data_IF_662802850634
#
_entry.id   IF_662802850634
#
_cell.length_a   1.000
_cell.length_b   1.000
_cell.length_c   1.000
_cell.angle_alpha   90.00
_cell.angle_beta   90.00
_cell.angle_gamma   90.00
#
_symmetry.space_group_name_H-M   'P 1'
#
loop_
_entity.id
_entity.type
_entity.pdbx_description
1 polymer ?
#
# COMPACT_ATOMS: atom_id res chain seq x y z
N UNK A 1 49.55 -41.56 27.47
CA UNK A 1 48.01 -40.93 28.48
C UNK A 1 47.93 -39.33 27.23
N UNK A 2 46.87 -39.57 26.45
CA UNK A 2 46.83 -38.64 25.31
C UNK A 2 47.85 -37.76 24.72
N UNK A 3 47.10 -37.61 23.16
CA UNK A 3 46.47 -37.44 22.38
C UNK A 3 46.80 -36.27 21.26
N UNK A 4 47.00 -37.27 20.15
CA UNK A 4 47.14 -36.31 18.85
C UNK A 4 45.72 -35.24 18.80
N UNK A 5 46.61 -33.66 18.37
CA UNK A 5 45.29 -33.08 17.62
C UNK A 5 46.09 -33.08 16.23
N UNK A 6 45.52 -34.04 15.31
CA UNK A 6 45.12 -33.84 13.90
C UNK A 6 44.04 -32.48 13.86
N UNK A 7 44.93 -31.89 12.87
CA UNK A 7 44.14 -30.49 12.06
C UNK A 7 43.43 -31.08 11.33
N UNK A 8 42.05 -31.38 11.21
CA UNK A 8 40.82 -32.04 10.32
C UNK A 8 40.58 -30.31 9.11
N UNK A 9 41.61 -30.36 8.17
CA UNK A 9 40.88 -29.67 7.29
C UNK A 9 39.61 -30.15 6.60
N UNK A 10 38.54 -29.42 6.44
CA UNK A 10 37.14 -29.79 6.09
C UNK A 10 37.15 -28.76 4.91
N UNK A 11 37.31 -29.66 4.08
CA UNK A 11 37.87 -28.87 2.50
C UNK A 11 36.12 -29.50 1.82
N UNK A 12 35.44 -28.34 1.98
CA UNK A 12 33.97 -28.12 1.13
C UNK A 12 34.40 -27.84 -0.19
N UNK A 13 35.15 -29.15 -0.68
CA UNK A 13 34.31 -29.08 -2.41
C UNK A 13 33.16 -29.30 -2.60
N UNK A 14 32.58 -28.15 -2.55
CA UNK A 14 31.07 -28.01 -3.51
C UNK A 14 31.18 -28.19 -4.92
N UNK A 15 30.98 -28.60 -5.56
CA UNK A 15 30.96 -28.47 -6.68
C UNK A 15 30.36 -27.43 -7.18
N UNK A 16 31.09 -26.55 -8.17
CA UNK A 16 30.02 -24.96 -8.33
C UNK A 16 29.84 -25.61 -9.21
N UNK A 17 28.14 -25.93 -9.62
CA UNK A 17 27.51 -26.19 -10.34
C UNK A 17 27.50 -25.31 -11.45
N UNK A 18 28.31 -24.85 -13.01
CA UNK A 18 27.78 -23.93 -13.67
C UNK A 18 26.77 -23.13 -13.56
N UNK A 19 27.08 -21.96 -12.96
CA UNK A 19 25.81 -20.85 -12.51
C UNK A 19 26.23 -19.71 -13.63
N UNK A 20 26.37 -20.27 -14.64
CA UNK A 20 26.69 -19.38 -15.73
C UNK A 20 26.27 -20.02 -17.12
N UNK A 21 24.95 -18.62 -17.11
CA UNK A 21 23.71 -19.03 -17.91
C UNK A 21 22.90 -18.51 -17.72
N UNK A 22 21.41 -17.93 -18.55
CA UNK A 22 20.57 -17.47 -18.08
C UNK A 22 19.18 -18.73 -17.58
N UNK A 23 18.31 -18.36 -16.84
CA UNK A 23 17.07 -18.94 -16.87
C UNK A 23 16.09 -18.17 -16.48
N UNK A 24 14.93 -18.26 -17.28
CA UNK A 24 13.54 -18.17 -17.38
C UNK A 24 12.78 -18.06 -15.82
N UNK A 25 12.39 -16.72 -15.46
CA UNK A 25 11.77 -16.36 -14.17
C UNK A 25 10.69 -15.79 -14.29
N UNK A 26 9.14 -16.65 -14.04
CA UNK A 26 8.03 -16.04 -14.16
C UNK A 26 7.41 -15.67 -12.79
N UNK A 27 7.10 -14.58 -12.63
CA UNK A 27 6.49 -13.77 -11.52
C UNK A 27 4.95 -13.71 -11.85
N UNK A 28 4.01 -14.72 -10.90
CA UNK A 28 2.92 -14.58 -10.69
C UNK A 28 2.49 -13.88 -9.00
N UNK A 29 1.26 -13.17 -9.56
CA UNK A 29 1.05 -12.26 -7.87
C UNK A 29 -0.25 -12.97 -7.26
N UNK A 30 -0.85 -13.27 -6.38
CA UNK A 30 -1.81 -13.48 -5.91
C UNK A 30 -2.42 -12.75 -5.03
N UNK A 31 -3.21 -12.29 -4.24
CA UNK A 31 -4.09 -12.08 -3.52
C UNK A 31 -4.60 -12.88 -2.22
N UNK A 32 -4.05 -12.54 -0.59
CA UNK A 32 -4.72 -12.74 0.28
C UNK A 32 -5.87 -12.03 1.16
N UNK A 33 -6.66 -12.54 1.20
CA UNK A 33 -7.97 -11.86 1.69
C UNK A 33 -8.61 -12.40 3.03
N UNK A 34 -9.14 -11.82 3.81
CA UNK A 34 -10.05 -12.65 5.00
C UNK A 34 -11.87 -12.04 3.95
N UNK A 35 -12.52 -13.06 3.20
CA UNK A 35 -14.02 -12.85 3.25
C UNK A 35 -14.77 -13.18 3.96
N UNK A 36 -14.22 -13.63 5.68
CA UNK A 36 -15.45 -14.01 6.49
C UNK A 36 -15.43 -12.73 7.33
N UNK A 37 -14.19 -11.95 7.76
CA UNK A 37 -14.57 -10.94 8.62
C UNK A 37 -14.95 -9.36 7.64
N UNK A 38 -15.44 -9.82 6.47
CA UNK A 38 -16.51 -8.51 5.49
C UNK A 38 -17.97 -8.71 6.02
N UNK A 39 -18.49 -9.68 6.65
CA UNK A 39 -19.78 -9.95 7.52
C UNK A 39 -19.76 -10.06 8.49
N UNK A 40 -19.18 -10.08 9.75
CA UNK A 40 -19.10 -9.92 10.87
C UNK A 40 -18.87 -8.70 11.72
N UNK A 41 -18.87 -7.43 11.45
CA UNK A 41 -18.64 -6.00 11.69
C UNK A 41 -20.14 -5.93 13.04
N UNK A 42 -19.96 -6.36 14.07
CA UNK A 42 -20.26 -6.11 15.15
C UNK A 42 -20.25 -4.59 15.87
N UNK A 43 -21.44 -3.65 15.97
CA UNK A 43 -21.07 -2.31 16.49
C UNK A 43 -20.71 -2.25 17.88
N UNK A 44 -19.66 -2.92 18.25
CA UNK A 44 -18.89 -2.68 19.44
C UNK A 44 -17.23 -2.89 19.30
N UNK A 45 -17.10 -3.28 18.10
CA UNK A 45 -15.42 -3.08 18.31
C UNK A 45 -15.19 -1.51 18.12
N UNK A 46 -14.62 -0.67 18.59
CA UNK A 46 -14.13 0.94 18.86
C UNK A 46 -12.86 1.20 17.69
N UNK A 47 -12.78 0.73 16.93
CA UNK A 47 -11.64 1.08 15.68
C UNK A 47 -11.69 -0.75 14.40
N UNK A 48 -12.10 -0.08 13.24
CA UNK A 48 -13.04 -1.11 12.48
C UNK A 48 -11.46 -0.81 11.18
N UNK A 49 -10.70 -2.40 11.53
CA UNK A 49 -10.03 -3.03 10.36
C UNK A 49 -11.01 -3.19 9.18
N UNK A 50 -10.05 -2.93 7.90
CA UNK A 50 -11.09 -2.91 6.68
C UNK A 50 -10.51 -4.07 5.64
N UNK A 51 -10.58 -5.23 5.74
CA UNK A 51 -10.13 -6.39 4.61
C UNK A 51 -10.50 -5.36 2.76
N UNK A 52 -10.64 -4.78 1.63
CA UNK A 52 -10.81 -4.13 0.59
C UNK A 52 -11.35 -5.28 0.20
N UNK A 53 -12.78 -5.49 -0.84
CA UNK A 53 -13.84 -6.61 -1.41
C UNK A 53 -13.16 -5.92 -2.78
N UNK A 54 -12.17 -5.42 -3.28
CA UNK A 54 -11.76 -5.40 -4.83
C UNK A 54 -10.10 -5.39 -4.20
N UNK A 55 -9.58 -5.37 -5.18
CA UNK A 55 -7.48 -4.69 -5.20
C UNK A 55 -6.98 -4.78 -6.61
N UNK A 56 -6.59 -3.60 -6.97
CA UNK A 56 -5.93 -3.85 -8.38
C UNK A 56 -4.21 -2.77 -8.07
N UNK A 57 -3.65 -3.50 -8.90
CA UNK A 57 -2.60 -2.68 -8.77
C UNK A 57 -1.64 -2.56 -9.99
N UNK A 58 -1.91 -0.84 -10.02
CA UNK A 58 -1.17 -0.31 -11.47
C UNK A 58 0.65 -0.31 -11.35
N UNK A 59 0.88 -1.27 -12.11
CA UNK A 59 2.64 -1.62 -12.13
C UNK A 59 3.59 -1.18 -13.26
N UNK A 60 4.49 -0.35 -12.65
CA UNK A 60 5.73 0.23 -13.84
C UNK A 60 6.45 -0.56 -13.87
N UNK A 61 7.22 -1.13 -12.29
CA UNK A 61 8.48 -1.76 -12.45
C UNK A 61 8.46 -2.77 -11.38
N UNK A 62 9.47 -4.23 -11.58
CA UNK A 62 9.80 -4.89 -10.79
C UNK A 62 11.12 -5.37 -10.55
N UNK A 63 11.35 -5.92 -9.82
CA UNK A 63 13.07 -6.46 -9.82
C UNK A 63 13.27 -7.16 -8.82
N UNK A 64 14.23 -8.39 -9.18
CA UNK A 64 15.48 -8.81 -8.13
C UNK A 64 16.45 -7.92 -8.01
N UNK A 65 16.79 -8.65 -6.56
CA UNK A 65 18.12 -7.96 -6.56
C UNK A 65 19.15 -9.08 -6.36
N UNK A 66 20.31 -9.23 -7.05
CA UNK A 66 21.32 -10.10 -6.54
C UNK A 66 22.08 -10.17 -5.34
N UNK A 67 22.59 -11.11 -4.81
CA UNK A 67 23.45 -11.35 -3.75
C UNK A 67 25.26 -10.13 -3.66
N UNK A 68 24.98 -9.46 -4.74
CA UNK A 68 25.83 -8.41 -5.43
C UNK A 68 25.42 -6.62 -4.95
N UNK A 69 23.94 -6.52 -4.98
CA UNK A 69 23.29 -5.35 -5.19
C UNK A 69 22.80 -4.96 -6.93
N UNK A 70 23.05 -5.90 -7.28
CA UNK A 70 22.53 -5.75 -8.54
C UNK A 70 20.87 -5.89 -9.10
N UNK A 71 20.01 -4.72 -9.62
CA UNK A 71 18.95 -5.04 -10.03
C UNK A 71 18.43 -6.08 -11.41
N UNK A 72 17.81 -6.58 -11.17
CA UNK A 72 17.35 -7.32 -12.55
C UNK A 72 16.23 -7.22 -12.53
N UNK A 73 15.61 -6.41 -13.49
CA UNK A 73 13.98 -5.91 -14.02
C UNK A 73 13.46 -7.40 -14.52
N UNK A 74 12.57 -7.63 -14.13
CA UNK A 74 11.48 -8.31 -14.81
C UNK A 74 10.43 -7.64 -15.49
N UNK A 75 10.10 -6.67 -14.70
CA UNK A 75 8.60 -5.57 -15.93
C UNK A 75 9.65 -4.44 -15.20
N UNK A 76 9.42 -3.57 -16.92
CA UNK A 76 9.88 -2.54 -16.43
C UNK A 76 9.31 -1.69 -17.82
N UNK A 77 8.14 -0.60 -17.47
CA UNK A 77 7.32 -0.23 -18.41
C UNK A 77 7.20 1.31 -18.30
N UNK A 78 6.97 1.88 -19.42
CA UNK A 78 6.72 3.32 -19.45
C UNK A 78 5.32 4.30 -19.13
N UNK A 79 4.25 2.88 -19.41
CA UNK A 79 3.03 3.22 -18.86
C UNK A 79 2.73 1.85 -17.72
N UNK A 80 1.61 2.46 -16.87
CA UNK A 80 1.34 1.65 -15.65
C UNK A 80 0.31 0.05 -16.43
N UNK A 81 0.90 -1.01 -15.84
CA UNK A 81 -0.24 -1.90 -16.54
C UNK A 81 -1.42 -2.22 -14.91
N UNK A 82 -2.20 -2.39 -15.41
CA UNK A 82 -3.29 -2.62 -14.26
C UNK A 82 -3.50 -4.25 -14.44
N UNK A 83 -2.98 -4.57 -12.95
CA UNK A 83 -3.46 -5.77 -12.68
C UNK A 83 -4.63 -6.33 -11.65
N UNK A 84 -5.65 -6.56 -12.01
CA UNK A 84 -6.96 -6.66 -11.35
C UNK A 84 -7.05 -8.16 -10.83
N UNK A 85 -7.04 -7.80 -10.04
CA UNK A 85 -7.04 -9.32 -8.78
C UNK A 85 -8.78 -9.30 -8.03
N UNK A 86 -9.73 -8.31 -8.38
CA UNK A 86 -11.18 -8.86 -7.93
C UNK A 86 -11.83 -9.81 -8.28
N UNK A 87 -11.62 -10.84 -9.24
CA UNK A 87 -11.80 -12.24 -9.35
C UNK A 87 -11.06 -13.16 -9.34
N UNK A 88 -9.59 -12.93 -8.81
CA UNK A 88 -8.89 -13.96 -8.81
C UNK A 88 -7.79 -13.90 -7.58
N UNK A 89 -8.87 -14.13 -6.26
CA UNK A 89 -8.11 -14.06 -5.14
C UNK A 89 -7.96 -15.74 -4.55
N UNK A 90 -6.61 -15.75 -4.60
CA UNK A 90 -5.73 -17.54 -4.49
C UNK A 90 -5.59 -17.80 -6.18
N UNK A 91 -6.10 -17.31 -6.74
CA UNK A 91 -6.03 -17.83 -8.71
C UNK A 91 -4.62 -17.27 -8.79
N UNK A 92 -3.78 -16.70 -8.73
CA UNK A 92 -2.79 -15.82 -9.23
C UNK A 92 -2.95 -15.02 -10.60
N UNK A 93 -2.13 -14.08 -10.65
CA UNK A 93 -2.37 -13.25 -11.81
C UNK A 93 -0.69 -13.38 -12.67
N UNK A 94 -0.30 -13.84 -13.75
CA UNK A 94 1.32 -13.21 -14.13
C UNK A 94 1.26 -11.65 -14.17
N UNK A 95 2.18 -11.92 -13.69
CA UNK A 95 2.99 -10.07 -13.43
C UNK A 95 3.96 -10.07 -14.40
N UNK A 96 4.92 -11.16 -14.57
CA UNK A 96 5.93 -10.82 -15.63
C UNK A 96 6.66 -11.85 -15.76
N UNK A 97 7.41 -12.73 -16.72
CA UNK A 97 8.29 -13.21 -17.36
C UNK A 97 9.54 -12.62 -18.09
N UNK A 98 10.55 -13.26 -17.72
CA UNK A 98 11.90 -12.87 -18.06
C UNK A 98 12.86 -13.90 -17.99
N UNK A 99 14.12 -14.50 -18.93
CA UNK A 99 15.45 -15.07 -18.99
C UNK A 99 16.45 -13.84 -18.16
N UNK A 100 16.57 -14.13 -16.71
CA UNK A 100 17.82 -13.45 -16.02
C UNK A 100 18.64 -14.48 -15.57
N UNK A 101 20.01 -13.68 -15.08
CA UNK A 101 21.12 -14.59 -14.73
C UNK A 101 20.73 -15.55 -13.62
N UNK A 102 21.22 -16.70 -14.08
CA UNK A 102 21.41 -17.91 -12.39
C UNK A 102 22.07 -17.40 -11.15
N UNK A 103 21.44 -17.60 -10.21
CA UNK A 103 22.55 -16.68 -9.20
C UNK A 103 21.00 -16.93 -7.80
N UNK A 104 21.88 -16.43 -6.79
CA UNK A 104 21.74 -16.03 -5.46
C UNK A 104 20.99 -14.42 -5.33
N UNK A 105 19.15 -14.45 -5.02
CA UNK A 105 19.14 -13.17 -5.20
C UNK A 105 18.60 -12.98 -3.73
N UNK A 106 18.77 -12.05 -2.88
CA UNK A 106 18.42 -11.92 -1.69
C UNK A 106 17.66 -10.32 -1.63
N UNK A 107 16.56 -10.03 -1.98
CA UNK A 107 15.34 -9.31 -2.68
C UNK A 107 14.70 -9.12 -3.75
N UNK A 108 13.92 -7.85 -3.67
CA UNK A 108 13.59 -7.15 -4.90
C UNK A 108 12.80 -5.95 -4.39
N UNK A 109 12.95 -5.26 -5.75
CA UNK A 109 12.12 -3.99 -5.33
C UNK A 109 10.64 -3.61 -6.58
N UNK A 110 9.41 -3.07 -6.32
CA UNK A 110 8.68 -2.92 -6.76
C UNK A 110 8.34 -1.23 -7.16
N UNK A 111 7.90 -0.83 -8.20
CA UNK A 111 7.01 0.35 -8.04
C UNK A 111 5.43 0.35 -9.25
N UNK A 112 4.57 0.85 -8.43
CA UNK A 112 3.56 1.38 -8.38
C UNK A 112 2.77 2.54 -8.76
N UNK A 113 2.28 2.91 -9.63
CA UNK A 113 1.40 4.17 -9.59
C UNK A 113 0.87 4.60 -8.92
N UNK A 114 -0.03 3.67 -8.54
CA UNK A 114 -1.68 3.73 -7.41
C UNK A 114 -1.92 1.58 -7.15
N UNK A 115 -2.43 2.21 -6.15
CA UNK A 115 -2.95 1.03 -5.74
C UNK A 115 -4.53 1.51 -5.55
N UNK A 116 -5.63 0.34 -6.23
CA UNK A 116 -7.39 0.78 -6.54
C UNK A 116 -7.99 -0.29 -5.65
N UNK A 117 -8.25 0.06 -5.19
CA UNK A 117 -9.47 -0.74 -4.09
C UNK A 117 -10.67 -0.52 -3.35
N UNK A 118 -11.70 -1.72 -3.19
CA UNK A 118 -12.94 -1.05 -3.05
C UNK A 118 -13.23 -1.37 -1.26
N UNK A 119 -13.52 -0.82 -0.64
CA UNK A 119 -13.60 -1.32 0.86
C UNK A 119 -15.14 -0.36 1.51
N UNK A 120 -15.97 -0.92 2.36
CA UNK A 120 -17.17 -0.55 2.98
C UNK A 120 -16.96 0.37 4.00
N UNK A 121 -17.28 1.70 4.02
CA UNK A 121 -16.60 2.70 4.45
C UNK A 121 -17.84 3.87 5.10
N UNK A 122 -17.51 4.67 6.50
CA UNK A 122 -18.56 5.53 6.42
C UNK A 122 -17.60 6.78 7.28
N UNK A 123 -17.96 7.54 6.27
CA UNK A 123 -17.50 8.83 6.44
C UNK A 123 -18.65 9.62 7.53
N UNK A 124 -17.99 10.44 8.46
CA UNK A 124 -18.92 10.51 9.78
C UNK A 124 -17.70 12.08 9.64
N UNK A 125 -18.23 13.23 9.43
CA UNK A 125 -17.80 14.86 9.67
C UNK A 125 -18.36 15.54 10.39
N UNK A 126 -18.22 16.09 11.74
CA UNK A 126 -18.53 17.06 12.56
C UNK A 126 -19.88 17.96 11.51
N UNK A 127 -20.88 18.11 12.12
CA UNK A 127 -22.36 18.86 11.66
C UNK A 127 -21.55 20.52 11.23
N UNK A 128 -20.53 21.14 11.62
CA UNK A 128 -20.21 22.26 11.47
C UNK A 128 -19.11 22.14 10.21
N UNK A 129 -18.70 21.11 9.33
CA UNK A 129 -18.00 21.20 8.48
C UNK A 129 -18.87 21.41 6.83
N UNK A 130 -18.41 22.06 6.22
CA UNK A 130 -18.90 22.05 5.13
C UNK A 130 -19.07 20.68 4.32
N UNK A 131 -18.54 19.59 4.77
CA UNK A 131 -18.67 18.42 4.19
C UNK A 131 -20.13 18.03 5.19
N UNK A 132 -20.49 18.21 6.00
CA UNK A 132 -21.83 18.00 6.73
C UNK A 132 -22.85 17.55 5.77
N UNK A 133 -23.38 18.01 4.67
CA UNK A 133 -24.27 17.73 3.47
C UNK A 133 -23.70 17.01 2.26
N UNK A 134 -22.31 16.36 2.53
CA UNK A 134 -21.92 15.54 1.20
C UNK A 134 -22.47 14.56 0.97
N UNK A 135 -23.26 13.99 -0.39
CA UNK A 135 -23.69 12.83 -0.26
C UNK A 135 -22.87 11.08 0.07
N UNK A 136 -21.72 11.28 0.49
CA UNK A 136 -20.74 10.09 1.35
C UNK A 136 -20.21 10.08 2.56
N UNK A 137 -21.76 11.49 3.25
CA UNK A 137 -21.57 11.28 4.48
C UNK A 137 -22.25 11.10 5.06
N UNK A 138 -22.53 10.11 6.38
CA UNK A 138 -23.36 9.63 7.48
C UNK A 138 -23.86 10.84 8.16
N UNK A 139 -24.41 11.48 8.38
CA UNK A 139 -24.17 13.06 9.56
C UNK A 139 -24.90 12.28 10.89
N UNK A 140 -24.67 10.89 11.40
CA UNK A 140 -24.87 10.54 12.83
C UNK A 140 -23.24 9.86 13.42
N UNK A 141 -22.93 10.94 14.22
CA UNK A 141 -22.25 10.49 15.63
C UNK A 141 -22.45 9.22 15.99
N UNK A 142 -23.77 8.79 16.38
CA UNK A 142 -24.13 7.05 16.81
C UNK A 142 -23.80 6.18 15.95
N UNK A 143 -23.08 5.32 16.24
CA UNK A 143 -22.29 4.22 16.35
C UNK A 143 -22.91 3.17 15.42
N UNK A 144 -24.68 2.82 16.02
CA UNK A 144 -25.39 1.70 15.35
C UNK A 144 -26.60 2.56 14.49
N UNK A 145 -25.92 3.66 14.24
CA UNK A 145 -26.63 4.47 12.67
C UNK A 145 -25.66 4.63 11.74
N UNK A 146 -24.39 4.14 11.58
CA UNK A 146 -23.56 4.71 11.06
C UNK A 146 -23.66 3.43 9.56
N UNK A 147 -24.20 4.05 8.41
CA UNK A 147 -24.07 3.71 7.02
C UNK A 147 -23.13 3.10 6.31
N UNK A 148 -22.65 1.45 6.61
CA UNK A 148 -21.16 1.63 5.41
C UNK A 148 -21.67 1.41 4.19
N UNK A 149 -20.80 2.08 3.47
CA UNK A 149 -21.06 1.95 1.74
C UNK A 149 -20.31 1.58 1.21
N UNK A 150 -20.29 0.60 0.02
CA UNK A 150 -18.80 0.20 -0.87
C UNK A 150 -17.96 1.74 -1.55
N UNK A 151 -16.77 2.30 -1.10
CA UNK A 151 -16.58 2.82 -1.76
C UNK A 151 -14.91 2.77 -2.53
N UNK A 152 -14.80 3.11 -4.05
CA UNK A 152 -13.64 2.97 -4.60
C UNK A 152 -12.50 4.16 -4.11
N UNK A 153 -11.80 3.60 -3.70
CA UNK A 153 -10.36 4.16 -3.76
C UNK A 153 -9.23 3.92 -4.32
N UNK A 154 -8.49 5.29 -4.65
CA UNK A 154 -6.91 5.29 -5.45
C UNK A 154 -5.93 5.85 -4.43
N UNK A 155 -5.04 4.76 -4.12
CA UNK A 155 -3.67 5.60 -3.63
C UNK A 155 -2.58 5.46 -4.11
N UNK A 156 -2.63 6.65 -4.74
CA UNK A 156 -1.13 7.20 -5.60
C UNK A 156 0.12 7.12 -4.63
N UNK A 157 1.25 6.72 -5.72
CA UNK A 157 2.73 6.28 -4.86
C UNK A 157 3.70 7.02 -6.08
N UNK A 158 3.44 6.96 -7.05
CA UNK A 158 4.45 7.80 -8.17
C UNK A 158 3.20 8.39 -9.29
N UNK A 159 3.85 9.56 -9.12
CA UNK A 159 2.72 11.05 -9.91
C UNK A 159 2.52 9.98 -11.89
N UNK A 160 1.56 10.62 -11.91
CA UNK A 160 0.72 10.03 -12.95
C UNK A 160 -0.31 10.95 -13.61
N UNK A 161 0.07 11.58 -14.73
CA UNK A 161 -1.07 12.70 -15.34
C UNK A 161 -1.54 13.58 -14.15
N UNK A 162 -2.31 14.09 -13.78
CA UNK A 162 -2.62 14.81 -12.81
C UNK A 162 -2.58 14.55 -11.14
N UNK A 163 -2.30 13.24 -11.29
CA UNK A 163 -2.08 12.58 -10.39
C UNK A 163 -0.50 12.80 -9.54
N UNK A 164 -0.29 13.07 -8.11
CA UNK A 164 0.55 12.87 -7.28
C UNK A 164 0.47 11.98 -6.40
N UNK A 165 2.03 12.09 -5.90
CA UNK A 165 2.72 10.85 -4.98
C UNK A 165 1.37 11.64 -3.57
N UNK A 166 1.08 10.69 -2.70
CA UNK A 166 0.38 10.78 -1.95
C UNK A 166 -1.27 11.33 -1.65
N UNK A 167 -1.61 11.83 -3.05
CA UNK A 167 -3.16 11.57 -3.85
C UNK A 167 -3.91 10.23 -3.00
N UNK A 168 -5.23 10.92 -2.79
CA UNK A 168 -6.07 9.43 -1.83
C UNK A 168 -7.24 10.37 -2.96
N UNK A 169 -8.03 9.26 -4.10
CA UNK A 169 -8.90 9.97 -4.29
C UNK A 169 -10.26 8.51 -4.17
N UNK A 170 -11.14 9.22 -4.60
CA UNK A 170 -12.59 8.54 -3.86
C UNK A 170 -13.23 8.45 -5.45
N UNK A 171 -13.55 7.31 -5.85
CA UNK A 171 -14.77 7.56 -7.42
C UNK A 171 -16.08 7.91 -6.73
N UNK A 172 -16.59 9.17 -7.40
CA UNK A 172 -17.52 9.71 -7.14
C UNK A 172 -18.27 8.73 -8.56
N UNK A 173 -19.57 7.99 -8.34
CA UNK A 173 -20.01 6.89 -9.00
C UNK A 173 -21.45 8.09 -9.72
N UNK A 174 -21.15 8.54 -11.26
CA UNK A 174 -22.47 8.89 -12.05
C UNK A 174 -23.28 8.33 -11.89
N UNK A 175 -24.77 8.19 -12.80
CA UNK A 175 -25.43 8.06 -13.38
C UNK A 175 -25.40 6.79 -14.06
N UNK A 176 -24.17 6.73 -15.08
CA UNK A 176 -23.43 5.44 -15.92
C UNK A 176 -21.67 5.84 -15.67
N UNK A 177 -21.59 4.28 -15.98
CA UNK A 177 -19.83 4.17 -15.75
C UNK A 177 -19.00 5.55 -16.49
N UNK A 178 -19.44 6.31 -17.63
CA UNK A 178 -18.64 7.06 -18.18
C UNK A 178 -18.58 8.18 -17.50
N UNK A 179 -19.43 8.33 -16.64
CA UNK A 179 -19.73 9.71 -15.51
C UNK A 179 -19.23 9.63 -14.33
N UNK A 180 -18.69 8.77 -14.14
CA UNK A 180 -17.99 8.54 -13.15
C UNK A 180 -16.22 9.34 -13.41
N UNK A 181 -16.29 10.19 -11.79
CA UNK A 181 -15.33 11.49 -11.71
C UNK A 181 -14.44 10.69 -10.48
N UNK A 182 -13.41 11.03 -10.81
CA UNK A 182 -12.27 10.70 -9.68
C UNK A 182 -12.23 12.34 -8.82
N UNK A 183 -12.65 11.95 -7.38
CA UNK A 183 -12.50 13.55 -6.20
C UNK A 183 -11.26 13.29 -5.68
N UNK A 184 -10.72 13.98 -5.14
CA UNK A 184 -9.50 13.81 -3.97
C UNK A 184 -10.03 14.14 -2.87
N UNK A 185 -9.42 13.53 -1.88
CA UNK A 185 -9.88 13.12 -0.70
C UNK A 185 -8.50 14.11 -0.08
N UNK A 186 -8.71 14.98 1.15
CA UNK A 186 -7.50 15.45 1.83
C UNK A 186 -7.69 15.33 3.48
N UNK A 187 -6.53 15.32 3.85
CA UNK A 187 -6.38 15.60 5.47
C UNK A 187 -7.13 16.80 6.02
N UNK A 188 -7.59 17.21 6.78
CA UNK A 188 -8.60 18.20 7.20
C UNK A 188 -7.69 19.01 7.34
N UNK A 189 -6.91 20.48 6.78
CA UNK A 189 -6.23 21.58 6.99
C UNK A 189 -7.01 22.71 6.95
N UNK A 190 -7.44 23.57 7.58
CA UNK A 190 -8.46 24.76 7.58
C UNK A 190 -7.82 25.59 6.43
N UNK A 191 -8.64 26.10 5.59
CA UNK A 191 -7.98 27.29 4.71
C UNK A 191 -7.55 28.43 5.23
N UNK A 192 -7.13 29.66 4.42
CA UNK A 192 -6.83 30.85 5.64
C UNK A 192 -8.03 31.70 5.77
N UNK A 193 -9.10 31.56 5.65
CA UNK A 193 -10.93 31.99 5.86
C UNK A 193 -11.47 30.68 6.56
N UNK A 194 -10.86 29.87 6.95
CA UNK A 194 -11.12 28.78 8.04
C UNK A 194 -12.77 27.34 7.79
N UNK A 195 -12.64 27.48 6.28
CA UNK A 195 -13.13 26.40 5.70
C UNK A 195 -12.49 24.75 5.86
N UNK A 196 -13.19 24.08 6.31
CA UNK A 196 -13.00 22.45 6.64
C UNK A 196 -13.46 21.29 5.53
N UNK A 197 -12.71 21.31 4.29
CA UNK A 197 -13.42 20.17 3.88
C UNK A 197 -12.23 18.61 4.07
N UNK A 198 -13.10 17.50 3.29
CA UNK A 198 -12.54 16.58 3.31
C UNK A 198 -12.16 15.80 2.12
N UNK A 199 -13.34 15.65 1.50
CA UNK A 199 -13.85 16.08 0.17
C UNK A 199 -13.48 16.84 -0.99
N UNK A 200 -12.79 16.91 -1.59
CA UNK A 200 -12.60 17.98 -2.87
C UNK A 200 -13.32 17.48 -4.33
N UNK A 201 -14.53 18.21 -4.76
CA UNK A 201 -15.46 17.72 -5.95
C UNK A 201 -14.65 18.87 -6.58
N UNK A 202 -13.33 18.54 -7.47
CA UNK A 202 -12.57 18.94 -8.17
C UNK A 202 -12.22 17.62 -9.09
N UNK A 203 -11.72 18.36 -10.60
CA UNK A 203 -11.28 17.53 -11.75
C UNK A 203 -9.49 17.90 -11.22
N UNK A 204 -9.09 18.61 -11.31
CA UNK A 204 -8.01 19.29 -11.42
C UNK A 204 -7.10 18.80 -10.28
N UNK A 205 -5.94 18.58 -10.08
CA UNK A 205 -5.16 18.86 -9.11
C UNK A 205 -5.23 19.76 -8.04
N UNK A 206 -4.90 19.69 -6.64
CA UNK A 206 -5.51 20.98 -5.58
C UNK A 206 -4.08 21.77 -5.50
N UNK A 207 -4.29 23.07 -5.59
CA UNK A 207 -3.18 24.05 -6.31
C UNK A 207 -2.53 24.11 -4.28
N UNK A 208 -2.83 23.84 -3.50
CA UNK A 208 -2.55 24.04 -2.15
C UNK A 208 -1.48 22.77 -1.23
N UNK A 209 -0.89 23.15 0.08
CA UNK A 209 0.04 22.27 0.35
C UNK A 209 -0.56 20.98 0.80
N UNK A 210 0.50 20.30 0.31
CA UNK A 210 0.45 18.43 -0.17
C UNK A 210 -0.50 17.62 0.70
N UNK A 211 -1.94 17.13 -0.12
CA UNK A 211 -2.53 16.18 0.22
C UNK A 211 -1.91 15.20 1.77
N UNK A 212 -1.35 15.68 2.77
CA UNK A 212 -0.61 14.95 3.34
C UNK A 212 -1.54 13.82 4.61
N UNK A 213 -2.17 13.16 3.81
CA UNK A 213 -3.19 12.39 4.69
C UNK A 213 -2.02 11.13 4.68
N UNK A 214 -0.69 11.06 4.64
CA UNK A 214 0.41 10.35 4.86
C UNK A 214 1.61 10.54 5.05
N UNK A 215 2.04 10.50 6.43
CA UNK A 215 3.35 11.04 7.26
C UNK A 215 3.93 10.37 7.55
N UNK A 216 5.27 9.69 6.32
CA UNK A 216 5.99 9.06 6.80
C UNK A 216 6.84 9.09 5.80
N UNK A 217 8.08 10.17 6.39
CA UNK A 217 9.09 10.80 5.99
C UNK A 217 10.46 9.38 5.48
N UNK A 218 10.41 8.62 6.13
CA UNK A 218 11.16 7.17 5.87
C UNK A 218 10.47 6.54 4.69
N UNK A 219 9.33 6.86 4.43
CA UNK A 219 8.85 5.73 3.01
C UNK A 219 8.88 6.96 2.33
N UNK A 220 8.24 8.03 2.47
CA UNK A 220 8.02 8.87 1.33
C UNK A 220 9.04 9.68 0.42
N UNK A 221 10.32 9.62 1.63
CA UNK A 221 11.62 10.84 1.15
C UNK A 221 11.20 11.83 1.47
N UNK A 222 11.60 13.39 1.02
CA UNK A 222 11.85 14.55 1.13
C UNK A 222 10.43 15.20 0.90
N UNK A 223 10.11 16.17 1.36
CA UNK A 223 8.81 16.90 1.32
C UNK A 223 8.76 17.45 0.14
N UNK A 224 9.79 17.90 -0.37
CA UNK A 224 10.43 18.76 -1.49
C UNK A 224 10.07 17.28 -2.95
N UNK A 225 10.47 16.07 -3.13
CA UNK A 225 10.33 15.50 -4.01
C UNK A 225 8.69 15.03 -4.38
N UNK A 226 7.67 15.16 -2.85
CA UNK A 226 6.38 15.02 -3.38
C UNK A 226 6.00 15.04 -4.55
N UNK A 227 6.10 16.60 -4.93
CA UNK A 227 5.60 17.28 -6.62
C UNK A 227 6.98 16.32 -7.80
N UNK A 228 7.80 15.73 -7.37
CA UNK A 228 9.21 15.81 -8.54
C UNK A 228 8.72 13.89 -9.22
N UNK A 229 8.21 14.00 -10.33
CA UNK A 229 8.06 12.68 -11.36
C UNK A 229 9.19 12.06 -11.61
N UNK A 230 10.66 12.47 -11.20
CA UNK A 230 11.60 11.85 -11.53
C UNK A 230 12.43 11.18 -10.27
N UNK A 231 11.69 11.39 -8.95
CA UNK A 231 12.00 10.57 -8.03
C UNK A 231 10.97 9.79 -7.63
N UNK A 232 11.23 8.38 -7.75
CA UNK A 232 10.19 7.43 -7.43
C UNK A 232 10.27 6.78 -6.21
N UNK A 233 9.05 6.39 -5.87
CA UNK A 233 8.77 5.68 -4.33
C UNK A 233 9.30 4.61 -4.98
N UNK A 234 9.95 3.44 -4.53
CA UNK A 234 10.02 1.93 -4.71
C UNK A 234 10.18 1.18 -3.22
N UNK A 235 9.33 -0.15 -3.22
CA UNK A 235 9.17 -0.70 -2.13
C UNK A 235 10.21 -1.82 -2.57
N UNK A 236 10.55 -1.95 -1.62
CA UNK A 236 12.16 -2.80 -1.42
C UNK A 236 12.05 -3.44 -0.34
N UNK A 237 12.47 -5.03 -0.55
CA UNK A 237 12.21 -6.13 0.52
C UNK A 237 12.81 -5.52 1.78
N UNK A 238 12.63 -5.80 2.78
CA UNK A 238 13.13 -5.00 4.33
C UNK A 238 14.69 -5.76 4.72
N UNK A 239 14.97 -6.92 3.92
CA UNK A 239 16.42 -7.20 3.86
C UNK A 239 17.51 -6.30 3.26
N UNK A 240 16.82 -5.45 1.98
CA UNK A 240 17.71 -4.34 1.56
C UNK A 240 18.06 -2.87 2.24
N UNK A 241 19.34 -2.08 2.07
CA UNK A 241 18.55 -0.99 2.40
C UNK A 241 18.10 0.03 1.88
N UNK A 242 16.83 0.49 3.15
CA UNK A 242 15.72 0.94 3.08
C UNK A 242 14.69 0.18 2.03
N UNK A 243 14.51 -1.09 2.58
CA UNK A 243 13.43 -1.61 2.43
C UNK A 243 12.49 -1.33 3.28
N UNK A 244 10.99 -1.99 3.03
CA UNK A 244 10.30 -1.56 3.72
C UNK A 244 9.58 -2.77 4.69
N UNK A 245 9.00 -2.71 6.07
CA UNK A 245 8.67 -4.07 6.68
C UNK A 245 7.78 -5.04 6.22
N UNK A 246 6.63 -4.70 5.17
CA UNK A 246 5.77 -5.09 4.26
C UNK A 246 6.23 -5.76 3.39
N UNK A 247 7.61 -5.63 2.89
CA UNK A 247 7.75 -5.89 2.05
C UNK A 247 9.27 -7.28 2.37
N UNK A 248 8.61 -8.26 1.99
CA UNK A 248 9.72 -9.22 2.71
C UNK A 248 9.77 -10.07 1.47
N UNK A 249 11.13 -11.29 1.38
CA UNK A 249 11.57 -12.15 0.59
C UNK A 249 12.61 -12.90 1.35
N UNK A 250 12.67 -14.24 1.26
CA UNK A 250 13.58 -15.02 2.19
C UNK A 250 14.93 -15.26 0.61
N UNK A 251 15.99 -15.43 1.18
CA UNK A 251 17.04 -15.11 -0.23
C UNK A 251 16.59 -16.57 -0.52
N UNK A 252 16.80 -16.41 -1.80
CA UNK A 252 16.77 -17.96 -2.45
C UNK A 252 17.99 -18.04 -3.55
N UNK A 253 18.39 -19.10 -4.05
CA UNK A 253 19.24 -19.37 -5.33
C UNK A 253 18.66 -20.65 -6.31
N UNK A 254 18.41 -20.09 -7.24
CA UNK A 254 18.24 -20.86 -8.74
C UNK A 254 18.98 -21.40 -9.53
N UNK A 255 19.34 -22.67 -10.29
CA UNK A 255 19.87 -22.99 -11.72
C UNK A 255 19.60 -23.38 -12.71
N UNK A 256 18.26 -23.23 -12.90
CA UNK A 256 17.14 -23.97 -13.35
C UNK A 256 15.72 -22.45 -13.65
N UNK A 257 14.87 -22.92 -14.50
CA UNK A 257 13.63 -22.20 -14.53
C UNK A 257 12.99 -22.02 -13.11
N UNK A 258 12.34 -20.55 -12.98
CA UNK A 258 11.71 -20.92 -11.56
C UNK A 258 10.63 -19.77 -11.51
N UNK A 259 9.57 -20.56 -10.83
CA UNK A 259 7.96 -19.50 -10.77
C UNK A 259 8.37 -19.25 -9.64
N UNK A 260 8.09 -17.62 -9.43
CA UNK A 260 7.90 -16.95 -8.16
C UNK A 260 6.66 -16.78 -7.49
N UNK A 261 6.10 -16.18 -6.25
CA UNK A 261 4.99 -16.03 -6.17
C UNK A 261 4.81 -15.07 -5.09
N UNK A 262 4.50 -14.00 -5.81
CA UNK A 262 4.38 -12.24 -4.55
C UNK A 262 2.77 -12.40 -3.94
N UNK A 263 2.90 -13.10 -3.36
CA UNK A 263 1.93 -13.28 -1.99
C UNK A 263 1.45 -11.80 -1.50
N UNK A 264 0.13 -10.98 -2.07
CA UNK A 264 -0.10 -9.87 -1.46
C UNK A 264 -1.22 -9.85 -0.63
N UNK A 265 -0.99 -9.50 1.31
CA UNK A 265 -1.86 -9.43 1.53
C UNK A 265 -2.49 -8.26 1.85
N UNK A 266 -3.92 -8.38 1.88
CA UNK A 266 -4.55 -6.97 1.74
C UNK A 266 -5.49 -6.99 2.77
N UNK A 267 -5.22 -7.97 3.73
CA UNK A 267 -6.53 -7.87 5.49
C UNK A 267 -6.14 -6.54 5.86
N UNK A 268 -7.37 -6.23 6.51
CA UNK A 268 -6.96 -4.93 7.32
C UNK A 268 -6.20 -3.83 6.80
N UNK A 269 -6.43 -3.77 5.27
CA UNK A 269 -5.23 -2.42 5.22
C UNK A 269 -5.87 -1.18 4.48
N UNK A 270 -7.53 -0.89 5.86
CA UNK A 270 -7.65 0.07 5.87
C UNK A 270 -8.45 0.30 7.90
N UNK A 271 -7.97 1.11 8.23
CA UNK A 271 -9.02 1.08 9.24
C UNK A 271 -9.99 2.70 9.26
N UNK A 272 -10.42 2.34 9.60
CA UNK A 272 -11.48 3.77 10.66
C UNK A 272 -11.50 4.09 11.81
N UNK A 273 -11.13 4.59 12.69
CA UNK A 273 -11.06 4.70 14.37
C UNK A 273 -10.02 4.88 15.17
N UNK A 274 -9.45 6.00 15.41
CA UNK A 274 -8.47 5.50 16.97
C UNK A 274 -9.57 5.76 17.95
N UNK A 275 -8.94 4.80 19.51
CA UNK A 275 -9.40 5.38 20.73
C UNK A 275 -8.64 5.53 21.67
N UNK A 276 -7.81 6.97 21.47
CA UNK A 276 -7.16 7.56 23.10
C UNK A 276 -6.14 6.35 23.44
N UNK A 277 -4.81 6.16 22.92
CA UNK A 277 -4.02 6.05 23.51
C UNK A 277 -3.13 4.47 23.12
N UNK A 278 -3.68 4.34 22.27
CA UNK A 278 -3.55 2.66 21.19
C UNK A 278 -3.04 3.09 19.77
N UNK A 279 -1.67 2.65 19.23
CA UNK A 279 -1.19 2.94 18.01
C UNK A 279 -2.22 2.20 17.23
N UNK A 280 -2.48 2.03 16.32
CA UNK A 280 -2.93 1.16 15.03
C UNK A 280 -2.08 -0.23 15.15
N UNK A 281 -2.07 -0.95 15.93
CA UNK A 281 -1.10 -2.01 16.33
C UNK A 281 -1.71 -3.24 15.46
N UNK A 282 -1.90 -3.13 13.98
CA UNK A 282 -2.26 -4.23 13.09
C UNK A 282 -0.99 -4.69 12.41
N UNK A 283 0.16 -4.17 13.18
CA UNK A 283 1.52 -4.63 12.44
C UNK A 283 2.05 -3.99 11.23
N UNK A 284 0.86 -3.68 10.35
CA UNK A 284 1.38 -3.01 8.86
C UNK A 284 1.44 -1.43 9.25
N UNK A 285 2.54 -0.96 8.22
CA UNK A 285 2.71 0.60 7.75
C UNK A 285 1.71 1.30 7.96
N UNK A 286 1.59 2.33 8.59
CA UNK A 286 0.13 3.57 8.76
C UNK A 286 0.77 4.29 8.01
N UNK A 287 -0.30 4.50 6.75
CA UNK A 287 0.60 5.25 6.10
C UNK A 287 -0.66 6.47 5.95
N UNK A 288 -1.85 6.61 6.92
CA UNK A 288 -2.59 7.76 7.61
C UNK A 288 -1.89 8.54 8.43
N UNK A 289 -2.75 9.48 8.57
CA UNK A 289 -1.88 11.01 9.05
C UNK A 289 -1.58 11.13 10.47
N UNK A 290 -1.11 11.85 10.88
CA UNK A 290 -0.53 12.06 12.15
C UNK A 290 -1.10 12.12 13.21
N UNK A 291 -0.95 11.96 14.47
CA UNK A 291 -1.83 13.00 15.21
C UNK A 291 -2.02 14.53 15.54
N UNK A 292 -2.83 14.84 15.37
CA UNK A 292 -2.46 16.67 15.59
C UNK A 292 -4.31 16.57 16.41
N UNK A 293 -4.04 17.25 17.75
CA UNK A 293 -4.99 17.74 18.36
C UNK A 293 -5.15 19.26 18.13
N UNK A 294 -6.26 19.62 17.15
CA UNK A 294 -7.22 20.82 16.52
C UNK A 294 -7.55 21.24 17.79
N UNK A 295 -7.45 22.85 18.21
CA UNK A 295 -8.63 23.15 19.08
C UNK A 295 -9.88 23.76 18.62
N UNK A 296 -10.92 23.31 19.00
CA UNK A 296 -12.03 23.83 18.51
C UNK A 296 -12.67 25.25 18.97
N UNK A 297 -11.85 26.55 18.87
CA UNK A 297 -12.40 28.01 19.89
C UNK A 297 -11.88 27.75 20.77
N UNK A 298 -12.61 28.21 21.70
CA UNK A 298 -12.45 28.22 23.38
C UNK A 298 -12.97 26.81 23.85
N UNK A 299 -13.47 26.20 23.03
CA UNK A 299 -14.40 24.65 23.55
C UNK A 299 -13.38 23.60 23.70
N UNK A 300 -13.51 22.34 24.31
CA UNK A 300 -13.25 21.11 24.58
C UNK A 300 -12.57 20.49 23.12
N UNK A 301 -11.27 20.51 22.95
CA UNK A 301 -10.57 19.80 21.85
C UNK A 301 -11.58 18.70 21.44
N UNK A 302 -12.03 18.42 20.25
CA UNK A 302 -12.29 17.61 19.35
C UNK A 302 -11.15 17.01 18.46
N UNK A 303 -11.11 15.66 18.64
CA UNK A 303 -10.01 14.96 17.96
C UNK A 303 -10.73 14.54 16.43
N UNK A 304 -10.09 15.22 15.43
CA UNK A 304 -10.13 15.71 14.12
C UNK A 304 -9.10 14.63 13.24
N UNK A 305 -8.67 14.00 12.41
CA UNK A 305 -7.29 13.32 11.68
C UNK A 305 -7.35 12.01 11.92
N UNK A 306 -7.30 11.64 14.01
CA UNK A 306 -6.77 10.06 14.17
C UNK A 306 -8.23 9.14 14.07
N UNK A 307 -9.20 9.90 14.04
CA UNK A 307 -10.76 9.07 13.94
C UNK A 307 -11.03 8.71 12.01
N UNK A 308 -10.50 9.31 11.71
CA UNK A 308 -10.72 9.40 9.57
C UNK A 308 -9.89 8.20 9.11
N UNK A 309 -9.42 8.34 8.16
CA UNK A 309 -9.44 7.57 6.78
C UNK A 309 -7.74 7.08 7.48
N UNK A 310 -7.63 6.19 7.66
CA UNK A 310 -5.83 5.30 7.76
C UNK A 310 -6.02 3.91 6.74
N UNK A 311 -5.41 4.44 5.42
CA UNK A 311 -4.70 3.38 4.58
C UNK A 311 -3.94 2.95 5.33
N UNK A 312 -3.69 1.34 4.60
CA UNK A 312 -2.13 0.50 5.20
C UNK A 312 -2.05 0.01 4.18
N UNK A 313 0.04 0.04 4.27
CA UNK A 313 0.50 -0.85 3.40
C UNK A 313 -0.20 -2.01 3.62
N UNK A 314 -0.22 -2.89 2.08
CA UNK A 314 -0.31 -4.19 1.85
C UNK A 314 0.91 -4.82 2.20
N UNK A 315 1.18 -6.30 2.57
CA UNK A 315 2.21 -7.18 2.76
C UNK A 315 2.52 -7.73 1.24
N UNK A 316 4.03 -7.33 0.99
CA UNK A 316 4.61 -8.05 -0.42
C UNK A 316 5.03 -9.62 0.22
N UNK A 317 4.87 -10.36 -0.23
CA UNK A 317 5.61 -11.62 0.31
C UNK A 317 6.42 -12.40 -1.15
N UNK A 318 7.88 -12.31 -1.19
CA UNK A 318 7.85 -13.22 -2.59
C UNK A 318 8.35 -14.11 -1.86
N UNK A 319 7.97 -15.61 -3.01
CA UNK A 319 8.39 -16.71 -2.67
C UNK A 319 8.60 -17.53 -3.83
N UNK A 320 9.80 -18.49 -3.60
CA UNK A 320 9.97 -19.74 -4.56
C UNK A 320 8.52 -20.77 -4.49
N UNK A 321 8.26 -21.19 -6.07
CA UNK A 321 7.15 -22.29 -5.72
C UNK A 321 8.22 -23.42 -5.92
N UNK A 322 8.35 -24.17 -4.39
CA UNK A 322 8.88 -25.19 -4.58
C UNK A 322 8.19 -26.38 -5.44
#
# INVERSE_FOLDING_TARGET
MLLGLGVVLIVFAGCSADITGGAEVTINARVIADEADRASRVASEVSVNITPSSYRIALTYFALVDSEGSEVAIVELDEPEIFDFSTAYGSGLLLGKRTIPKGTYVGYKMRFTYLEMVAPVAFDVPTWSTDSSHPYVTGSLVESVRTFEDHTFRCYYNTDGNYWKRDVLLLQEGDTPDDNTWVWMRREVEDSEGNRNFFIDQTSHPSFGVVDLFDNSTFWGDSDDYDDETVLVTVASAALAGGTEDASMDPFSFTRDETLVLNIDIIDTFNFWEVTGSDYENGKLDLGPSYDEIPIGEGTVELYGDKGFHPFMPEFTLTPIS
#
